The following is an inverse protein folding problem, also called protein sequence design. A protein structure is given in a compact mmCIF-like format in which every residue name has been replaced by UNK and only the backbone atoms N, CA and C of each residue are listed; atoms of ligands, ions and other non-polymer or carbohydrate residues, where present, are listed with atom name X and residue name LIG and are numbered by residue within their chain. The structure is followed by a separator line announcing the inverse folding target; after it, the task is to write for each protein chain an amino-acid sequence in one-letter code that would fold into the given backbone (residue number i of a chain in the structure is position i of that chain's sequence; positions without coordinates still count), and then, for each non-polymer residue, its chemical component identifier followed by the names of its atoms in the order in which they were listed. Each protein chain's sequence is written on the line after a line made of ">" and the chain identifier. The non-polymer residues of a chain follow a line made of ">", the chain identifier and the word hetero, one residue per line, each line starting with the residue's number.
data_IF_544905265510
#
_entry.id   IF_544905265510
#
_cell.length_a   1.000
_cell.length_b   1.000
_cell.length_c   1.000
_cell.angle_alpha   90.00
_cell.angle_beta   90.00
_cell.angle_gamma   90.00
#
_symmetry.space_group_name_H-M   'P 1'
#
loop_
_entity.id
_entity.type
_entity.pdbx_description
1 polymer ?
#
# COMPACT_ATOMS: atom_id res chain seq x y z
N UNK A 1 6.34 -24.22 3.29
CA UNK A 1 7.69 -23.33 2.42
C UNK A 1 7.44 -23.23 1.47
N UNK A 2 7.08 -23.92 0.12
CA UNK A 2 7.04 -23.00 -1.54
C UNK A 2 5.84 -22.30 -1.46
N UNK A 3 4.71 -22.69 -0.93
CA UNK A 3 3.44 -21.93 -0.38
C UNK A 3 3.82 -19.99 -0.44
N UNK A 4 4.51 -19.57 0.29
CA UNK A 4 4.62 -18.10 0.62
C UNK A 4 5.59 -17.59 0.39
N UNK A 5 6.62 -18.20 -0.54
CA UNK A 5 7.00 -17.12 -1.53
C UNK A 5 6.22 -17.43 -2.93
N UNK A 6 4.92 -18.38 -3.32
CA UNK A 6 4.41 -17.92 -4.46
C UNK A 6 3.25 -17.16 -3.97
N UNK A 7 2.72 -16.68 -2.81
CA UNK A 7 2.24 -15.86 -2.40
C UNK A 7 2.62 -14.97 -1.97
N UNK A 8 4.31 -14.67 -2.11
CA UNK A 8 4.57 -13.03 -2.63
C UNK A 8 4.71 -12.58 -4.11
N UNK A 9 5.14 -13.63 -4.70
CA UNK A 9 5.54 -13.52 -5.99
C UNK A 9 4.11 -12.97 -6.58
N UNK A 10 3.09 -13.77 -6.54
CA UNK A 10 1.64 -13.51 -6.85
C UNK A 10 1.12 -12.05 -6.19
N UNK A 11 1.43 -11.29 -5.21
CA UNK A 11 1.10 -9.83 -4.64
C UNK A 11 2.00 -9.32 -5.42
N UNK A 12 3.68 -9.47 -5.80
CA UNK A 12 4.00 -8.37 -6.14
C UNK A 12 3.72 -8.45 -7.89
N UNK A 13 2.99 -9.06 -8.39
CA UNK A 13 2.11 -9.07 -10.05
C UNK A 13 0.93 -8.37 -9.79
N UNK A 14 0.11 -8.64 -8.54
CA UNK A 14 -0.67 -7.88 -8.74
C UNK A 14 -0.59 -6.41 -8.12
N UNK A 15 0.11 -6.17 -7.96
CA UNK A 15 0.66 -4.89 -7.52
C UNK A 15 1.10 -4.21 -8.66
N UNK A 16 1.86 -4.78 -9.61
CA UNK A 16 2.02 -4.12 -10.89
C UNK A 16 0.85 -3.43 -11.58
N UNK A 17 0.20 -4.34 -11.48
CA UNK A 17 -1.22 -3.67 -12.48
C UNK A 17 -1.87 -2.94 -11.51
N UNK A 18 -1.93 -2.71 -9.92
CA UNK A 18 -3.04 -1.91 -9.46
C UNK A 18 -2.07 -0.39 -9.10
N UNK A 19 -0.55 -0.78 -9.13
CA UNK A 19 -0.06 0.90 -9.01
C UNK A 19 0.00 1.37 -10.18
N UNK A 20 -0.95 1.12 -11.53
CA UNK A 20 -0.76 1.97 -12.86
C UNK A 20 -2.22 2.21 -12.49
N UNK A 21 -3.28 2.38 -11.78
CA UNK A 21 -4.46 2.98 -12.06
C UNK A 21 -4.88 4.06 -11.10
N UNK A 22 -5.63 4.56 -11.51
CA UNK A 22 -5.80 6.25 -10.95
C UNK A 22 -6.40 5.86 -9.69
N UNK A 23 -6.46 7.22 -8.70
CA UNK A 23 -6.60 6.97 -7.34
C UNK A 23 -8.38 7.02 -7.42
N UNK A 24 -9.25 7.02 -8.07
CA UNK A 24 -10.81 7.87 -8.32
C UNK A 24 -11.06 5.96 -8.26
N UNK A 25 -10.28 4.67 -9.63
CA UNK A 25 -10.98 3.70 -9.39
C UNK A 25 -10.44 3.16 -7.63
N UNK A 26 -9.01 3.27 -7.46
CA UNK A 26 -8.60 2.55 -6.35
C UNK A 26 -9.06 2.65 -5.26
N UNK A 27 -9.59 4.06 -5.02
CA UNK A 27 -10.88 4.18 -3.82
C UNK A 27 -12.24 3.47 -4.16
N UNK A 28 -12.93 3.60 -5.35
CA UNK A 28 -13.81 2.62 -5.45
C UNK A 28 -14.00 1.44 -5.43
N UNK A 29 -12.69 0.59 -5.17
CA UNK A 29 -12.71 -0.82 -5.25
C UNK A 29 -12.59 -1.34 -3.74
N UNK A 30 -11.75 0.35 -2.95
CA UNK A 30 -11.32 0.48 -1.57
C UNK A 30 -12.71 -0.10 -0.41
N UNK A 31 -13.57 0.89 -1.42
CA UNK A 31 -15.24 1.65 -0.85
C UNK A 31 -15.75 -0.10 -1.00
N UNK A 32 -15.51 -0.29 -1.86
CA UNK A 32 -16.38 -1.64 -1.85
C UNK A 32 -16.03 -2.68 -0.94
N UNK A 33 -14.83 -3.03 -0.83
CA UNK A 33 -14.11 -3.98 0.31
C UNK A 33 -14.82 -3.10 1.71
N UNK A 34 -15.17 -2.23 1.90
CA UNK A 34 -15.49 -1.30 3.30
C UNK A 34 -16.66 -1.93 3.44
N UNK A 35 -17.59 -1.84 2.31
CA UNK A 35 -18.82 -2.34 2.32
C UNK A 35 -19.16 -3.60 2.77
N UNK A 36 -17.96 -4.87 2.33
CA UNK A 36 -18.60 -5.92 2.39
C UNK A 36 -17.75 -6.53 3.28
N UNK A 37 -17.05 -5.69 4.29
CA UNK A 37 -16.62 -5.81 5.73
C UNK A 37 -18.01 -4.48 6.54
N UNK A 38 -18.50 -4.12 6.44
CA UNK A 38 -19.36 -3.51 7.40
C UNK A 38 -20.50 -4.09 7.49
N UNK A 39 -21.05 -5.54 6.23
CA UNK A 39 -22.03 -6.15 5.95
C UNK A 39 -21.97 -6.83 7.41
N UNK A 40 -20.80 -7.77 7.60
CA UNK A 40 -20.44 -8.51 8.63
C UNK A 40 -19.58 -8.12 10.35
N UNK A 41 -19.09 -6.69 9.71
CA UNK A 41 -18.28 -6.51 11.22
C UNK A 41 -18.38 -4.65 10.96
N UNK A 42 -19.75 -3.88 11.59
CA UNK A 42 -19.13 -2.31 11.11
C UNK A 42 -18.43 -1.55 12.26
N UNK A 43 -17.67 -2.36 13.22
CA UNK A 43 -16.78 -1.32 13.82
C UNK A 43 -15.28 -1.63 12.84
N UNK A 44 -14.83 -2.64 12.53
CA UNK A 44 -14.12 -2.90 11.72
C UNK A 44 -13.92 -1.70 10.05
N UNK A 45 -15.33 -1.42 9.62
CA UNK A 45 -15.35 -0.57 8.44
C UNK A 45 -15.06 0.93 8.90
N UNK A 46 -15.21 1.63 10.06
CA UNK A 46 -15.23 2.62 10.73
C UNK A 46 -14.10 3.28 10.09
N UNK A 47 -12.71 2.84 10.49
CA UNK A 47 -11.50 3.00 10.27
C UNK A 47 -11.21 3.36 8.82
N UNK A 48 -11.84 2.48 8.00
CA UNK A 48 -11.64 2.32 6.49
C UNK A 48 -12.43 3.42 5.37
N UNK A 49 -13.71 4.02 6.77
CA UNK A 49 -14.35 5.43 5.84
C UNK A 49 -13.43 6.40 6.35
N UNK A 50 -12.84 6.75 7.44
CA UNK A 50 -11.69 7.72 7.95
C UNK A 50 -11.03 7.60 6.95
N UNK A 51 -9.83 6.76 6.45
CA UNK A 51 -8.43 6.88 5.52
C UNK A 51 -8.92 7.02 4.09
N UNK A 52 -10.15 6.26 3.81
CA UNK A 52 -10.67 6.73 2.65
C UNK A 52 -10.68 8.31 2.27
N UNK A 53 -11.48 9.13 3.50
CA UNK A 53 -11.56 10.55 3.09
C UNK A 53 -10.39 11.28 3.47
N UNK A 54 -9.24 10.59 3.90
CA UNK A 54 -7.94 11.55 4.99
C UNK A 54 -7.10 11.09 3.01
N UNK A 55 -6.60 9.66 2.68
CA UNK A 55 -5.93 9.66 1.43
C UNK A 55 -6.60 10.10 0.26
N UNK A 56 -7.99 10.72 0.47
CA UNK A 56 -8.33 11.58 -1.26
C UNK A 56 -7.99 12.91 -1.18
N UNK A 57 -7.99 13.35 0.50
CA UNK A 57 -7.05 14.69 0.38
C UNK A 57 -5.73 14.78 -0.11
N UNK A 58 -4.70 13.42 0.31
CA UNK A 58 -3.84 13.34 0.76
C UNK A 58 -2.84 12.95 -0.78
N UNK A 59 -3.66 12.32 -1.52
CA UNK A 59 -3.34 11.00 -2.78
C UNK A 59 -3.53 11.54 -4.18
N UNK A 60 -4.73 11.87 -3.95
CA UNK A 60 -5.91 12.57 -5.28
C UNK A 60 -5.36 12.99 -6.39
N UNK A 61 -4.81 14.36 -5.65
CA UNK A 61 -4.10 15.08 -6.98
C UNK A 61 -2.54 14.50 -7.16
N UNK A 62 -2.67 14.74 -8.43
CA UNK A 62 -0.80 15.29 -9.46
C UNK A 62 -0.95 16.76 -9.16
N UNK A 63 0.87 17.04 -8.25
CA UNK A 63 0.86 18.50 -8.34
C UNK A 63 2.04 18.92 -9.92
N UNK A 64 0.97 20.13 -10.26
CA UNK A 64 1.85 20.41 -11.38
C UNK A 64 3.24 21.45 -10.55
N UNK A 65 4.31 20.78 -11.24
CA UNK A 65 5.50 21.65 -10.94
C UNK A 65 5.79 22.67 -11.80
N UNK A 66 6.81 23.64 -11.22
CA UNK A 66 6.85 24.54 -12.12
C UNK A 66 8.35 24.08 -13.09
N UNK A 67 8.38 24.60 -14.86
CA UNK A 67 9.53 24.08 -15.86
C UNK A 67 9.46 25.03 -16.69
N UNK A 68 10.47 24.91 -17.35
CA UNK A 68 10.25 25.76 -18.92
C UNK A 68 9.14 25.35 -20.11
N UNK A 69 8.98 26.25 -20.82
CA UNK A 69 7.82 26.12 -21.70
C UNK A 69 8.14 24.84 -22.62
N UNK A 70 7.50 24.56 -22.75
CA UNK A 70 6.76 23.11 -23.76
C UNK A 70 7.63 21.65 -23.04
N UNK A 71 7.46 21.82 -21.46
CA UNK A 71 7.73 20.91 -20.28
C UNK A 71 6.39 20.78 -19.68
N UNK A 72 6.32 19.54 -19.56
CA UNK A 72 4.81 19.56 -18.04
C UNK A 72 5.68 18.45 -17.19
N UNK A 73 5.75 19.09 -15.83
CA UNK A 73 6.25 18.20 -14.60
C UNK A 73 5.28 18.18 -13.68
N UNK A 74 5.05 16.70 -13.21
CA UNK A 74 4.22 16.13 -12.20
C UNK A 74 4.50 15.55 -11.36
N UNK A 75 4.66 15.88 -9.65
CA UNK A 75 4.88 15.26 -8.69
C UNK A 75 3.62 14.38 -8.65
N UNK A 76 3.52 13.23 -8.55
CA UNK A 76 2.77 12.52 -7.58
C UNK A 76 2.76 11.02 -6.45
N UNK A 77 2.10 10.36 -6.20
CA UNK A 77 1.92 9.58 -5.49
C UNK A 77 2.22 8.24 -5.89
N UNK A 78 2.83 7.39 -6.15
CA UNK A 78 2.81 5.78 -5.94
C UNK A 78 3.20 4.71 -5.18
N UNK A 79 2.47 3.42 -5.31
CA UNK A 79 2.92 2.65 -4.61
C UNK A 79 4.20 1.94 -4.17
N UNK A 80 4.42 1.94 -3.05
CA UNK A 80 6.04 1.57 -2.92
C UNK A 80 5.87 -0.26 -3.87
N UNK A 81 5.17 -0.87 -3.21
CA UNK A 81 5.35 -2.38 -4.00
C UNK A 81 4.01 -3.58 -2.79
N UNK A 82 4.73 -4.31 -2.41
CA UNK A 82 3.70 -5.29 -1.57
C UNK A 82 4.34 -5.07 -0.19
N UNK A 83 2.81 -4.79 0.68
CA UNK A 83 2.88 -4.28 2.26
C UNK A 83 2.02 -5.40 2.87
N UNK A 84 3.45 -5.68 4.09
CA UNK A 84 3.13 -7.11 4.46
C UNK A 84 2.39 -6.17 6.17
N UNK A 85 1.20 -6.37 6.60
CA UNK A 85 0.49 -6.80 7.83
C UNK A 85 0.28 -7.37 8.43
N UNK A 86 1.51 -7.54 9.80
CA UNK A 86 1.47 -8.20 10.82
C UNK A 86 0.84 -8.03 11.94
N UNK A 87 -0.35 -8.57 12.05
CA UNK A 87 -1.12 -8.86 13.79
C UNK A 87 -1.00 -9.99 14.75
N UNK A 88 0.14 -9.68 15.81
CA UNK A 88 0.06 -9.73 16.56
C UNK A 88 -1.36 -10.24 17.31
N UNK A 89 -1.27 -11.74 18.90
CA UNK A 89 -1.97 -12.04 19.51
C UNK A 89 -1.86 -10.92 20.62
N UNK A 90 -2.93 -9.88 20.28
CA UNK A 90 -3.10 -9.08 21.46
C UNK A 90 -4.15 -9.23 22.29
N UNK A 91 -4.48 -8.72 23.46
CA UNK A 91 -5.22 -8.40 24.57
C UNK A 91 -6.61 -8.11 24.50
N UNK A 92 -6.09 -6.73 23.52
CA UNK A 92 -7.58 -5.77 22.79
C UNK A 92 -7.69 -5.99 21.50
N UNK A 93 -8.49 -7.24 21.38
CA UNK A 93 -8.79 -7.52 20.23
C UNK A 93 -9.42 -6.41 19.11
N UNK A 94 -10.44 -5.75 19.41
CA UNK A 94 -11.28 -5.05 18.48
C UNK A 94 -10.71 -3.52 17.98
N UNK A 95 -9.58 -3.16 19.08
CA UNK A 95 -8.53 -2.03 18.50
C UNK A 95 -7.67 -2.68 17.80
N UNK A 96 -6.99 -3.70 18.10
CA UNK A 96 -6.03 -4.37 17.19
C UNK A 96 -6.38 -4.61 15.78
N UNK A 97 -7.61 -4.91 15.43
CA UNK A 97 -8.18 -5.55 14.04
C UNK A 97 -8.82 -4.61 13.44
N UNK A 98 -8.96 -3.25 14.06
CA UNK A 98 -9.48 -1.69 13.39
C UNK A 98 -8.10 -1.31 13.24
N UNK A 99 -6.96 -1.47 13.57
CA UNK A 99 -5.70 -0.75 13.65
C UNK A 99 -4.76 -1.62 12.38
N UNK A 100 -5.39 -2.94 11.97
CA UNK A 100 -4.88 -3.42 11.02
C UNK A 100 -5.77 -3.06 9.65
N UNK A 101 -7.24 -3.03 9.78
CA UNK A 101 -7.68 -2.36 8.76
C UNK A 101 -7.52 -1.16 8.22
N UNK A 102 -6.94 -0.15 8.97
CA UNK A 102 -6.75 1.18 8.82
C UNK A 102 -5.10 1.11 8.04
N UNK A 103 -4.37 0.08 8.50
CA UNK A 103 -3.03 -0.24 8.09
C UNK A 103 -3.90 -0.62 6.57
N UNK A 104 -4.35 -2.00 6.25
CA UNK A 104 -4.73 -2.17 5.40
C UNK A 104 -5.47 -1.74 4.32
N UNK A 105 -6.45 -0.85 4.53
CA UNK A 105 -6.89 0.23 3.91
C UNK A 105 -5.94 1.40 3.11
N UNK A 106 -4.89 1.88 4.16
CA UNK A 106 -3.85 3.24 3.62
C UNK A 106 -3.15 2.63 2.41
N UNK A 107 -2.76 1.20 3.21
CA UNK A 107 -2.07 0.57 1.56
C UNK A 107 -2.57 0.54 0.33
N UNK A 108 -3.58 -0.25 0.17
CA UNK A 108 -4.61 -0.13 -0.82
C UNK A 108 -4.52 0.87 -1.61
N UNK A 109 -5.40 2.27 -1.09
CA UNK A 109 -5.51 3.23 -1.49
C UNK A 109 -4.21 3.88 -1.79
N UNK A 110 -2.98 4.02 -0.85
CA UNK A 110 -1.41 4.34 -1.50
C UNK A 110 -0.98 3.36 -2.96
N UNK A 111 -1.51 2.76 -3.45
CA UNK A 111 -1.43 1.58 -4.24
C UNK A 111 -0.81 0.44 -4.54
N UNK A 112 -0.67 -0.19 -2.86
CA UNK A 112 0.01 -1.61 -2.67
C UNK A 112 -0.55 -2.36 -2.88
N UNK A 113 -0.08 -3.77 -2.99
CA UNK A 113 -0.77 -4.59 -2.54
C UNK A 113 -0.81 -5.40 -1.23
N UNK A 114 -1.36 -6.12 -0.60
CA UNK A 114 -1.63 -6.68 0.77
C UNK A 114 -1.48 -7.99 1.30
N UNK A 115 -0.12 -8.16 2.00
CA UNK A 115 -0.10 -9.60 2.83
C UNK A 115 -0.56 -9.27 4.16
N UNK A 116 -1.40 -9.79 4.93
CA UNK A 116 -2.13 -10.02 6.13
C UNK A 116 -1.30 -11.10 6.67
N UNK A 117 -0.64 -11.05 7.46
CA UNK A 117 -0.74 -12.55 8.96
C UNK A 117 -0.99 -12.47 10.05
N UNK A 118 -2.01 -13.16 10.39
CA UNK A 118 -2.68 -13.14 11.68
C UNK A 118 -3.13 -14.70 11.64
N UNK A 119 -3.55 -15.12 13.02
CA UNK A 119 -3.71 -16.26 13.38
C UNK A 119 -5.17 -16.11 13.90
N UNK A 120 -6.26 -14.99 13.73
CA UNK A 120 -7.54 -14.77 13.70
C UNK A 120 -8.34 -14.85 12.46
N UNK A 121 -8.53 -16.64 13.08
CA UNK A 121 -9.29 -16.94 12.07
C UNK A 121 -10.57 -16.15 11.29
N UNK A 122 -11.33 -15.38 11.84
CA UNK A 122 -12.69 -14.91 11.82
C UNK A 122 -12.18 -13.58 10.95
N UNK A 123 -11.64 -13.22 11.32
CA UNK A 123 -10.75 -11.89 10.89
C UNK A 123 -9.63 -11.97 9.62
N UNK A 124 -9.25 -13.04 9.36
CA UNK A 124 -9.12 -13.52 8.50
C UNK A 124 -9.97 -14.01 7.10
N UNK A 125 -11.01 -14.36 7.45
CA UNK A 125 -12.12 -15.16 6.12
C UNK A 125 -12.41 -14.20 6.09
N UNK A 126 -13.06 -13.06 7.35
CA UNK A 126 -13.72 -11.35 6.62
C UNK A 126 -12.98 -10.88 5.50
N UNK A 127 -11.36 -10.46 5.87
CA UNK A 127 -11.03 -10.19 4.60
C UNK A 127 -10.59 -10.07 3.48
N UNK A 128 -10.51 -11.74 3.35
CA UNK A 128 -10.06 -12.76 2.53
C UNK A 128 -11.49 -13.16 1.45
N UNK A 129 -13.02 -13.29 1.90
CA UNK A 129 -14.02 -13.05 1.24
C UNK A 129 -14.12 -11.54 0.88
N UNK A 130 -14.63 -10.62 1.89
CA UNK A 130 -14.54 -9.20 1.55
C UNK A 130 -13.70 -8.41 0.11
N UNK A 131 -12.53 -9.37 0.28
CA UNK A 131 -11.34 -8.84 -1.08
C UNK A 131 -11.98 -9.46 -2.13
N UNK A 132 -12.34 -10.56 -2.35
CA UNK A 132 -12.91 -12.17 -3.54
C UNK A 132 -14.59 -10.70 -4.07
N UNK A 133 -15.05 -10.62 -2.68
CA UNK A 133 -16.55 -10.06 -3.57
C UNK A 133 -16.32 -8.88 -3.98
N UNK A 134 -15.30 -7.69 -3.70
CA UNK A 134 -15.27 -6.28 -3.63
C UNK A 134 -14.71 -6.58 -5.24
N UNK A 135 -14.43 -7.21 -5.88
CA UNK A 135 -14.09 -7.26 -7.20
C UNK A 135 -12.34 -6.51 -7.18
N UNK A 136 -11.38 -6.98 -6.33
CA UNK A 136 -10.61 -6.38 -6.35
C UNK A 136 -9.46 -7.51 -7.19
N UNK A 137 -8.03 -6.86 -7.94
CA UNK A 137 -7.45 -7.98 -8.73
C UNK A 137 -7.40 -9.02 -7.63
N UNK A 138 -6.80 -10.10 -8.59
CA UNK A 138 -6.51 -11.08 -7.90
C UNK A 138 -5.36 -11.16 -7.15
N UNK A 139 -5.26 -11.80 -5.96
CA UNK A 139 -3.92 -11.82 -4.75
C UNK A 139 -3.92 -10.28 -4.79
N UNK A 140 -4.38 -9.18 -4.70
CA UNK A 140 -4.03 -7.65 -4.04
C UNK A 140 -4.19 -8.01 -2.79
N UNK A 141 -4.93 -8.46 -2.51
CA UNK A 141 -5.35 -9.03 -0.85
C UNK A 141 -4.99 -10.22 -0.83
N UNK A 142 -3.72 -10.79 0.21
CA UNK A 142 -3.92 -11.98 0.72
C UNK A 142 -3.40 -12.43 2.13
N UNK A 143 -4.54 -13.28 2.49
CA UNK A 143 -4.33 -13.41 4.18
C UNK A 143 -3.32 -15.00 4.44
N UNK A 144 -2.11 -14.91 5.34
CA UNK A 144 -1.80 -16.47 5.67
C UNK A 144 -1.70 -16.23 7.40
N UNK A 145 -1.21 -17.20 7.89
CA UNK A 145 -0.86 -17.32 9.26
C UNK A 145 0.00 -16.53 9.98
N UNK A 146 0.14 -16.18 10.98
CA UNK A 146 0.88 -15.34 11.64
C UNK A 146 2.78 -16.01 11.71
N UNK A 147 2.32 -17.31 11.57
CA UNK A 147 4.10 -17.73 11.03
C UNK A 147 4.77 -17.96 10.09
N UNK A 148 3.46 -17.25 8.94
CA UNK A 148 4.26 -16.60 7.50
C UNK A 148 5.02 -15.27 7.60
N UNK A 149 5.45 -14.70 8.65
CA UNK A 149 5.71 -13.11 8.93
C UNK A 149 7.13 -13.22 8.43
N UNK A 150 7.87 -14.11 9.13
CA UNK A 150 9.18 -14.22 9.84
C UNK A 150 10.02 -14.53 8.07
N UNK A 151 8.91 -15.17 7.27
CA UNK A 151 9.62 -16.08 5.98
C UNK A 151 8.78 -14.43 5.14
N UNK A 152 8.07 -14.01 5.79
CA UNK A 152 7.69 -12.71 4.41
C UNK A 152 8.23 -11.18 4.51
N UNK A 153 9.31 -10.95 5.74
CA UNK A 153 9.95 -10.32 5.60
C UNK A 153 11.23 -10.71 5.86
N UNK A 154 11.94 -11.46 4.84
CA UNK A 154 13.05 -12.27 4.20
C UNK A 154 12.45 -11.52 2.80
N UNK A 155 11.23 -11.59 2.17
CA UNK A 155 11.02 -11.58 0.79
C UNK A 155 10.80 -10.04 0.63
N UNK A 156 11.05 -9.30 -0.75
CA UNK A 156 11.13 -7.84 -0.86
C UNK A 156 9.89 -7.18 -0.59
N UNK A 157 9.34 -7.54 0.72
CA UNK A 157 8.24 -6.57 0.92
C UNK A 157 8.55 -4.81 0.94
N UNK A 158 8.04 -3.56 0.78
CA UNK A 158 8.62 -2.47 0.46
C UNK A 158 7.68 -1.43 1.93
N UNK A 159 7.19 -2.10 2.49
CA UNK A 159 6.59 -1.54 3.85
C UNK A 159 5.83 -2.31 4.83
N UNK A 160 6.11 -2.88 6.04
CA UNK A 160 5.58 -3.18 6.90
C UNK A 160 4.51 -2.37 7.79
N UNK A 161 3.21 -2.81 8.09
CA UNK A 161 2.44 -2.66 9.48
C UNK A 161 2.49 -3.62 10.39
N UNK A 162 2.53 -3.06 11.50
CA UNK A 162 2.40 -4.30 12.55
C UNK A 162 1.40 -3.54 13.72
N UNK A 163 0.93 -4.62 14.19
CA UNK A 163 -0.34 -4.32 15.25
C UNK A 163 0.28 -5.22 16.44
N UNK A 164 0.76 -4.94 17.61
CA UNK A 164 0.96 -5.74 18.96
C UNK A 164 2.08 -5.21 19.73
N UNK A 165 2.88 -5.84 20.53
CA UNK A 165 3.76 -5.43 21.34
C UNK A 165 5.08 -4.83 21.11
N UNK A 166 5.73 -4.13 22.25
CA UNK A 166 6.80 -2.88 21.21
C UNK A 166 8.04 -4.03 21.44
N UNK A 167 7.92 -5.06 21.77
CA UNK A 167 9.62 -5.70 21.65
C UNK A 167 9.36 -6.44 20.77
N UNK A 168 8.70 -7.03 20.10
CA UNK A 168 8.04 -7.58 18.52
C UNK A 168 8.67 -6.23 17.47
N UNK A 169 7.67 -5.65 17.70
CA UNK A 169 8.18 -3.87 16.69
C UNK A 169 9.12 -3.68 16.74
N UNK A 170 10.28 -3.77 18.01
CA UNK A 170 11.61 -3.45 17.81
C UNK A 170 12.35 -4.13 17.24
N UNK A 171 12.12 -6.11 17.21
CA UNK A 171 12.35 -7.44 16.69
C UNK A 171 12.32 -6.78 15.06
N UNK A 172 11.27 -6.62 15.02
CA UNK A 172 10.72 -6.33 13.07
C UNK A 172 11.96 -5.61 12.66
N UNK A 173 11.85 -4.29 13.76
CA UNK A 173 12.53 -2.87 12.95
C UNK A 173 13.85 -3.38 13.08
N UNK A 174 14.55 -4.00 13.78
CA UNK A 174 16.13 -4.45 13.67
C UNK A 174 16.29 -5.43 12.40
N UNK A 175 15.23 -6.48 12.46
CA UNK A 175 15.28 -7.01 11.05
C UNK A 175 15.25 -6.37 9.58
N UNK A 176 14.65 -5.29 9.54
CA UNK A 176 14.23 -4.33 8.47
C UNK A 176 15.48 -4.07 8.37
N UNK A 177 16.12 -3.00 9.40
CA UNK A 177 17.10 -2.16 9.39
C UNK A 177 18.36 -3.32 8.63
N UNK A 178 18.66 -4.58 9.14
CA UNK A 178 19.67 -5.42 8.38
C UNK A 178 19.61 -5.63 7.09
N UNK A 179 18.47 -5.57 6.47
CA UNK A 179 18.28 -5.90 4.82
C UNK A 179 19.26 -5.02 4.49
N UNK A 180 20.03 -5.76 3.33
CA UNK A 180 20.73 -4.76 2.01
C UNK A 180 18.96 -4.62 1.28
N UNK A 181 19.58 -3.15 0.10
CA UNK A 181 18.38 -2.74 -0.52
C UNK A 181 17.90 -1.47 -0.31
N UNK A 182 16.35 -1.20 -0.39
CA UNK A 182 15.62 -0.53 0.03
C UNK A 182 15.28 -0.23 1.21
N UNK A 183 15.40 0.81 1.97
CA UNK A 183 14.90 0.89 3.18
C UNK A 183 13.08 0.70 3.63
N UNK A 184 12.85 -0.53 4.41
CA UNK A 184 11.49 -0.74 4.48
C UNK A 184 11.21 0.15 5.15
N UNK A 185 10.03 1.08 5.19
CA UNK A 185 9.35 1.33 6.58
C UNK A 185 8.45 0.73 7.58
N UNK A 186 8.29 0.72 8.31
CA UNK A 186 7.75 0.41 9.84
C UNK A 186 7.03 1.53 10.12
N UNK A 187 5.27 0.57 9.92
CA UNK A 187 4.61 1.49 10.84
C UNK A 187 4.04 0.68 12.03
N UNK A 188 4.09 0.94 13.34
CA UNK A 188 3.37 -0.26 14.25
C UNK A 188 2.55 0.80 15.14
N UNK A 189 1.51 -0.22 15.77
CA UNK A 189 0.67 -0.02 17.03
C UNK A 189 1.36 -0.92 17.91
N UNK A 190 1.38 0.02 19.48
CA UNK A 190 1.91 -0.69 20.10
C UNK A 190 1.23 -0.39 21.63
N UNK A 191 0.45 0.85 21.36
CA UNK A 191 -1.00 1.39 22.41
C UNK A 191 -2.42 0.98 21.63
N UNK A 192 -2.53 0.25 21.87
CA UNK A 192 -4.34 0.01 21.23
C UNK A 192 -5.35 0.60 22.28
N UNK A 193 -4.54 1.48 23.39
CA UNK A 193 -5.66 2.01 24.11
C UNK A 193 -5.86 3.07 22.75
N UNK A 194 -4.84 4.63 22.92
CA UNK A 194 -5.18 5.48 22.16
C UNK A 194 -5.07 5.27 20.20
N UNK A 195 -4.61 4.04 20.10
CA UNK A 195 -4.86 3.69 18.63
C UNK A 195 -4.42 4.85 17.39
N UNK A 196 -3.29 5.23 17.73
CA UNK A 196 -2.45 6.66 17.08
C UNK A 196 -2.61 6.62 15.47
N UNK A 197 -1.79 5.46 15.31
CA UNK A 197 -1.90 4.76 13.71
C UNK A 197 -3.34 4.62 13.23
N UNK A 198 -4.01 4.06 13.72
CA UNK A 198 -5.48 4.10 13.12
C UNK A 198 -5.76 5.34 13.20
N UNK A 199 -5.90 6.21 14.21
CA UNK A 199 -6.49 7.58 13.84
C UNK A 199 -5.62 8.57 12.71
N UNK A 200 -4.22 8.42 12.09
CA UNK A 200 -3.41 9.15 11.68
C UNK A 200 -3.92 9.83 10.50
N UNK A 201 -4.32 10.79 10.12
CA UNK A 201 -4.93 11.37 9.13
C UNK A 201 -3.78 11.17 7.88
N UNK A 202 -2.69 10.90 8.31
CA UNK A 202 -1.14 10.54 7.34
C UNK A 202 -0.89 9.27 7.23
N UNK A 203 -1.66 8.55 7.61
CA UNK A 203 -1.35 7.18 7.73
C UNK A 203 -1.13 6.81 6.12
N UNK A 204 -1.56 7.21 4.86
CA UNK A 204 -1.46 6.52 3.93
C UNK A 204 -0.23 7.17 3.00
N UNK A 205 0.17 8.59 3.51
CA UNK A 205 1.21 8.81 3.60
C UNK A 205 3.01 7.84 3.93
N UNK A 206 2.92 6.95 4.64
CA UNK A 206 3.93 5.78 4.83
C UNK A 206 3.87 4.88 3.62
N UNK A 207 3.01 4.76 3.09
CA UNK A 207 2.86 3.49 2.17
C UNK A 207 3.07 3.74 0.40
N UNK A 208 3.77 5.23 0.62
CA UNK A 208 3.85 5.67 -0.96
C UNK A 208 5.25 6.40 -1.05
N UNK A 209 5.23 6.49 -2.17
CA UNK A 209 6.75 7.04 -2.96
C UNK A 209 6.42 7.94 -3.43
N UNK A 210 7.23 9.13 -3.31
CA UNK A 210 6.75 10.25 -4.49
C UNK A 210 7.49 10.12 -5.88
N UNK A 211 6.89 10.29 -7.08
CA UNK A 211 7.23 10.39 -8.15
C UNK A 211 7.00 11.44 -8.95
N UNK A 212 8.11 11.45 -9.71
CA UNK A 212 8.09 12.86 -10.80
C UNK A 212 8.01 12.37 -12.22
N UNK A 213 6.85 12.82 -12.79
CA UNK A 213 6.99 12.64 -14.43
C UNK A 213 7.48 13.86 -15.47
N UNK A 214 8.15 14.23 -16.21
CA UNK A 214 8.43 15.30 -17.17
C UNK A 214 8.12 14.65 -18.20
N UNK A 215 7.06 15.33 -19.34
CA UNK A 215 7.02 15.05 -20.87
C UNK A 215 7.32 16.27 -21.45
N UNK A 216 8.41 16.72 -22.42
CA UNK A 216 9.15 17.51 -22.57
C UNK A 216 8.19 17.26 -24.22
N UNK A 217 6.96 18.49 -24.26
CA UNK A 217 6.07 18.37 -25.35
C UNK A 217 6.81 19.11 -26.71
N UNK A 218 7.79 20.00 -26.27
CA UNK A 218 8.78 20.42 -27.38
C UNK A 218 8.99 19.60 -28.20
N UNK A 219 9.57 18.63 -28.12
CA UNK A 219 10.25 17.07 -28.71
C UNK A 219 8.99 16.47 -29.86
N UNK A 220 7.40 16.89 -29.53
CA UNK A 220 6.45 16.33 -30.25
C UNK A 220 5.92 17.28 -31.42
N UNK A 221 6.81 18.91 -30.99
CA UNK A 221 5.81 19.88 -32.30
C UNK A 221 7.15 20.35 -32.82
N UNK A 222 8.41 19.90 -32.53
CA UNK A 222 9.71 20.34 -33.38
C UNK A 222 9.61 20.13 -35.03
N UNK A 223 9.84 20.92 -35.39
CA UNK A 223 9.88 20.85 -36.99
C UNK A 223 10.96 19.67 -37.34
N UNK A 224 10.42 18.24 -38.30
CA UNK A 224 11.31 17.11 -38.44
C UNK A 224 13.00 17.23 -39.02
N UNK A 225 12.34 18.45 -39.72
CA UNK A 225 13.59 18.97 -40.41
C UNK A 225 14.82 19.89 -39.68
N UNK A 226 14.43 19.51 -38.35
CA UNK A 226 15.40 20.63 -37.82
C UNK A 226 16.27 19.24 -37.11
N UNK A 227 15.15 18.29 -36.96
CA UNK A 227 16.28 16.73 -36.30
C UNK A 227 17.53 16.29 -37.44
N UNK A 228 16.70 16.34 -38.75
CA UNK A 228 17.80 15.90 -40.42
C UNK A 228 18.55 16.84 -40.41
N UNK A 229 18.67 18.09 -40.26
CA UNK A 229 20.00 18.64 -40.26
C UNK A 229 21.26 18.38 -39.77
N UNK A 230 21.34 17.37 -38.36
CA UNK A 230 22.29 16.58 -37.78
C UNK A 230 23.35 15.78 -39.09
N UNK A 231 21.96 15.04 -39.59
CA UNK A 231 22.54 13.84 -40.62
C UNK A 231 23.49 13.48 -41.39
N UNK A 232 23.44 14.85 -42.20
CA UNK A 232 24.57 14.92 -43.22
C UNK A 232 25.83 14.47 -43.19
N UNK A 233 26.04 13.46 -43.32
CA UNK A 233 27.25 12.20 -43.13
C UNK A 233 28.82 13.34 -43.09
N UNK A 234 29.46 12.76 -41.92
CA UNK A 234 30.84 13.43 -41.79
C UNK A 234 31.47 11.67 -41.98
#
# INVERSE_FOLDING_TARGET
>A
MVHQVTGFSDALLAWEQWNLTDFDYKSAQVLALKSEIESQSAPLATVATYHLEQASALLSEHHLMAGPTGETNELYAAGRGVALVIVDDCEEKVPALQTAMALITAALLAGNSVQLCSDDVQFNTLVADAAKSANLPTNLVQVASYDAAQQLLSCDVRSVGYVGNSQTAQAINLQLAKRDGAIVGLVAETDLATMNVANDPHLSLRFITERTRTINITAVGGNATLLELGSEAH
#
